data_IF_150637049566
#
_entry.id   IF_150637049566
#
_cell.length_a   1.000
_cell.length_b   1.000
_cell.length_c   1.000
_cell.angle_alpha   90.00
_cell.angle_beta   90.00
_cell.angle_gamma   90.00
#
_symmetry.space_group_name_H-M   'P 1'
#
loop_
_entity.id
_entity.type
_entity.pdbx_description
1 polymer ?
#
# COMPACT_ATOMS: atom_id res chain seq x y z
N UNK A 1 -22.49 45.12 -0.26
CA UNK A 1 -23.13 45.09 1.40
C UNK A 1 -22.59 46.68 1.36
N UNK A 2 -21.60 47.19 2.09
CA UNK A 2 -21.45 48.18 2.97
C UNK A 2 -21.04 49.03 1.59
N UNK A 3 -20.45 49.17 0.50
CA UNK A 3 -20.39 50.08 -0.39
C UNK A 3 -22.05 50.95 -0.97
N UNK A 4 -22.43 50.08 -1.68
CA UNK A 4 -24.13 50.50 -2.15
C UNK A 4 -25.09 50.82 -0.77
N UNK A 5 -24.95 50.37 0.42
CA UNK A 5 -25.71 51.07 1.39
C UNK A 5 -24.79 52.41 1.65
N UNK A 6 -23.94 52.59 2.15
CA UNK A 6 -23.19 53.82 1.91
C UNK A 6 -23.89 54.87 0.42
N UNK A 7 -23.40 54.37 -0.12
CA UNK A 7 -23.74 54.93 -1.78
C UNK A 7 -25.41 55.79 -1.35
N UNK A 8 -26.47 54.98 -1.08
CA UNK A 8 -27.48 55.26 -1.41
C UNK A 8 -27.95 55.91 0.40
N UNK A 9 -27.03 55.85 1.67
CA UNK A 9 -27.32 57.24 2.32
C UNK A 9 -26.80 58.11 1.96
N UNK A 10 -25.83 58.17 1.26
CA UNK A 10 -25.19 59.50 0.48
C UNK A 10 -26.42 60.00 -0.41
N UNK A 11 -26.81 59.59 -0.97
CA UNK A 11 -28.10 59.76 -1.94
C UNK A 11 -28.96 60.19 -1.51
N UNK A 12 -29.91 59.90 -0.17
CA UNK A 12 -30.50 59.92 0.66
C UNK A 12 -30.28 61.52 1.11
N UNK A 13 -28.92 61.51 1.38
CA UNK A 13 -28.89 62.60 2.27
C UNK A 13 -28.63 63.86 1.77
N UNK A 14 -28.18 63.72 0.79
CA UNK A 14 -27.97 64.48 -0.58
C UNK A 14 -29.07 64.93 -1.20
N UNK A 15 -29.90 64.32 -1.57
CA UNK A 15 -31.54 64.69 -1.74
C UNK A 15 -32.32 65.48 -0.63
N UNK A 16 -31.93 64.64 0.30
CA UNK A 16 -32.88 65.26 1.66
C UNK A 16 -32.43 66.80 2.10
N UNK A 17 -30.99 67.03 2.10
CA UNK A 17 -30.06 68.22 2.11
C UNK A 17 -30.75 69.41 0.98
N UNK A 18 -30.97 68.98 -0.15
CA UNK A 18 -31.54 69.36 -1.20
C UNK A 18 -32.92 69.83 -1.22
N UNK A 19 -33.98 69.07 -0.84
CA UNK A 19 -35.06 69.39 -0.28
C UNK A 19 -35.37 70.58 0.38
N UNK A 20 -34.46 70.56 1.73
CA UNK A 20 -34.29 71.77 2.62
C UNK A 20 -33.95 73.06 2.34
N UNK A 21 -33.21 72.83 1.26
CA UNK A 21 -32.89 74.18 0.95
C UNK A 21 -33.26 74.59 -0.09
N UNK A 22 -33.98 74.09 -1.04
CA UNK A 22 -34.75 74.59 -1.72
C UNK A 22 -36.61 74.68 -1.68
N UNK A 23 -36.82 74.60 -0.09
CA UNK A 23 -38.13 74.05 0.41
C UNK A 23 -39.39 75.21 -0.48
N UNK A 24 -39.17 76.30 -0.19
CA UNK A 24 -40.02 77.75 -0.71
C UNK A 24 -40.28 77.48 -2.21
N UNK A 25 -39.26 76.96 -2.96
CA UNK A 25 -39.61 76.40 -4.82
C UNK A 25 -40.18 75.49 -4.76
N UNK A 26 -40.38 74.12 -3.75
CA UNK A 26 -41.01 73.42 -3.96
C UNK A 26 -42.65 73.23 -3.38
N UNK A 27 -42.69 74.12 -2.60
CA UNK A 27 -44.05 74.41 -1.99
C UNK A 27 -44.87 75.63 -2.56
N UNK A 28 -44.26 75.90 -3.61
CA UNK A 28 -44.57 76.98 -4.47
C UNK A 28 -45.76 76.57 -5.66
N UNK A 29 -47.13 77.28 -5.18
CA UNK A 29 -48.70 76.80 -6.41
C UNK A 29 -48.06 76.80 -7.37
N UNK A 30 -48.09 75.94 -8.67
CA UNK A 30 -48.22 75.93 -10.00
C UNK A 30 -48.84 75.40 -10.55
N UNK A 31 -49.99 76.05 -11.73
CA UNK A 31 -50.43 75.68 -12.15
C UNK A 31 -50.40 74.38 -13.04
N UNK A 32 -50.75 73.14 -12.41
CA UNK A 32 -50.61 71.73 -13.12
C UNK A 32 -51.28 70.85 -14.11
N UNK A 33 -51.10 70.78 -15.54
CA UNK A 33 -52.83 70.28 -16.54
C UNK A 33 -52.03 68.46 -16.07
N UNK A 34 -52.52 67.71 -15.52
CA UNK A 34 -53.03 66.42 -15.94
C UNK A 34 -53.65 65.48 -17.48
N UNK A 35 -53.73 66.64 -18.53
CA UNK A 35 -53.95 66.56 -19.59
C UNK A 35 -56.16 66.96 -19.70
N UNK A 36 -56.28 66.79 -18.79
CA UNK A 36 -57.82 66.75 -18.73
C UNK A 36 -58.51 67.40 -17.92
N UNK A 37 -57.72 68.07 -16.65
CA UNK A 37 -57.85 69.33 -15.84
C UNK A 37 -57.11 70.16 -15.65
N UNK A 38 -56.82 71.34 -14.79
CA UNK A 38 -55.62 72.25 -14.26
C UNK A 38 -55.92 72.24 -12.57
N UNK A 39 -55.17 71.83 -12.45
CA UNK A 39 -54.88 72.00 -10.57
C UNK A 39 -53.99 73.19 -9.93
N UNK A 40 -54.27 73.93 -9.22
CA UNK A 40 -52.79 74.14 -8.55
C UNK A 40 -52.28 73.26 -7.44
N UNK A 41 -51.17 73.02 -7.47
CA UNK A 41 -50.42 71.62 -7.21
C UNK A 41 -49.18 72.28 -6.73
N UNK A 42 -47.99 72.55 -5.79
CA UNK A 42 -46.79 72.39 -5.38
C UNK A 42 -46.36 71.16 -6.35
N UNK A 43 -45.52 71.60 -7.77
CA UNK A 43 -45.27 70.59 -8.77
C UNK A 43 -44.12 69.56 -8.39
N UNK A 44 -43.24 70.64 -7.39
CA UNK A 44 -41.60 70.69 -6.86
C UNK A 44 -42.40 69.36 -6.12
N UNK A 45 -43.39 69.06 -5.58
CA UNK A 45 -42.98 68.18 -4.42
C UNK A 45 -43.77 67.03 -4.85
N UNK A 46 -44.75 66.86 -5.93
CA UNK A 46 -45.49 65.87 -6.63
C UNK A 46 -43.89 64.96 -7.38
N UNK A 47 -43.16 65.88 -8.67
CA UNK A 47 -41.90 65.24 -8.44
C UNK A 47 -40.87 64.58 -7.86
N UNK A 48 -40.71 65.20 -6.79
CA UNK A 48 -40.06 64.97 -5.78
C UNK A 48 -40.33 63.55 -5.19
N UNK A 49 -41.28 63.76 -4.30
CA UNK A 49 -42.36 62.31 -4.36
C UNK A 49 -42.72 60.85 -4.96
N UNK A 50 -42.88 61.60 -6.69
CA UNK A 50 -42.65 60.56 -7.31
C UNK A 50 -41.18 59.60 -7.52
N UNK A 51 -40.01 60.25 -7.30
CA UNK A 51 -38.75 60.02 -7.13
C UNK A 51 -38.50 59.64 -6.51
N UNK A 52 -38.72 59.85 -4.96
CA UNK A 52 -38.63 58.95 -3.68
C UNK A 52 -39.09 57.81 -3.94
N UNK A 53 -40.50 58.03 -4.14
CA UNK A 53 -41.22 56.47 -4.15
C UNK A 53 -40.39 55.36 -5.12
N UNK A 54 -40.06 56.14 -6.46
CA UNK A 54 -39.04 55.27 -7.49
C UNK A 54 -37.74 54.46 -6.29
N UNK A 55 -37.07 55.84 -6.12
CA UNK A 55 -35.61 55.17 -5.40
C UNK A 55 -36.11 54.20 -4.25
N UNK A 56 -37.17 54.74 -3.44
CA UNK A 56 -37.19 53.42 -2.55
C UNK A 56 -38.01 51.68 -3.17
N UNK A 57 -38.68 52.05 -4.12
CA UNK A 57 -38.74 50.84 -4.60
C UNK A 57 -38.02 50.24 -5.83
N UNK A 58 -36.90 50.72 -6.14
CA UNK A 58 -35.58 50.29 -6.16
C UNK A 58 -34.66 49.61 -5.45
N UNK A 59 -34.69 50.65 -4.08
CA UNK A 59 -33.87 50.05 -2.92
C UNK A 59 -33.96 48.41 -2.68
N UNK A 60 -35.51 48.39 -2.26
CA UNK A 60 -36.16 47.34 -1.91
C UNK A 60 -36.09 46.24 -2.99
N UNK A 61 -36.31 46.28 -4.37
CA UNK A 61 -36.45 45.77 -5.66
C UNK A 61 -34.45 45.11 -5.50
N UNK A 62 -33.27 46.05 -5.30
CA UNK A 62 -31.82 45.51 -5.18
C UNK A 62 -31.82 44.51 -4.16
N UNK A 63 -32.16 44.82 -2.95
CA UNK A 63 -32.12 44.24 -1.58
C UNK A 63 -32.40 42.48 -1.86
N UNK A 64 -33.94 42.62 -2.09
CA UNK A 64 -34.71 41.37 -2.78
C UNK A 64 -33.70 40.52 -3.62
N UNK A 65 -33.24 40.75 -4.92
CA UNK A 65 -31.98 40.30 -5.68
C UNK A 65 -30.62 39.79 -5.18
N UNK A 66 -30.02 40.42 -4.25
CA UNK A 66 -29.07 40.68 -3.62
C UNK A 66 -29.08 39.39 -2.28
N UNK A 67 -30.66 39.23 -2.19
CA UNK A 67 -30.70 38.26 -0.57
C UNK A 67 -31.12 36.83 -1.70
N UNK A 68 -31.34 36.89 -3.02
CA UNK A 68 -31.59 35.52 -3.68
C UNK A 68 -30.52 34.99 -4.38
N UNK A 69 -29.22 35.90 -4.13
CA UNK A 69 -27.72 35.63 -4.72
C UNK A 69 -26.97 34.97 -3.63
N UNK A 70 -27.04 35.83 -2.22
CA UNK A 70 -26.81 34.83 -1.11
C UNK A 70 -26.92 33.63 -0.73
N UNK A 71 -28.16 33.58 -0.72
CA UNK A 71 -28.86 31.85 -0.42
C UNK A 71 -28.34 31.16 -1.71
N UNK A 72 -28.31 31.17 -3.24
CA UNK A 72 -27.95 30.60 -4.32
C UNK A 72 -26.32 30.12 -3.88
N UNK A 73 -25.19 31.17 -3.07
CA UNK A 73 -24.02 30.25 -3.02
C UNK A 73 -24.20 29.53 -1.75
N UNK A 74 -24.47 29.65 -0.83
CA UNK A 74 -25.21 28.72 0.15
C UNK A 74 -25.30 27.46 -0.32
N UNK A 75 -26.03 27.85 -0.89
CA UNK A 75 -26.84 25.91 -1.44
C UNK A 75 -25.87 25.30 -2.11
N UNK A 76 -25.01 26.19 -3.42
CA UNK A 76 -24.42 25.34 -3.41
C UNK A 76 -22.94 24.93 -3.07
N UNK A 77 -22.90 25.66 -1.69
CA UNK A 77 -21.71 25.31 -0.94
C UNK A 77 -21.65 24.20 -0.17
N UNK A 78 -23.64 23.96 0.26
CA UNK A 78 -23.57 22.67 1.00
C UNK A 78 -23.79 21.34 -0.04
N UNK A 79 -24.18 21.33 -1.36
CA UNK A 79 -24.22 20.37 -2.26
C UNK A 79 -22.36 20.18 -2.43
N UNK A 80 -21.72 20.78 -2.84
CA UNK A 80 -20.17 20.56 -2.79
C UNK A 80 -19.45 20.21 -1.10
N UNK A 81 -20.26 20.34 -0.37
CA UNK A 81 -19.62 19.83 0.85
C UNK A 81 -19.80 18.33 0.88
N UNK A 82 -21.39 17.94 0.69
CA UNK A 82 -21.73 16.59 0.63
C UNK A 82 -21.08 16.26 -0.02
N UNK A 83 -20.95 16.34 -1.38
CA UNK A 83 -20.41 15.72 -2.59
C UNK A 83 -18.84 15.40 -1.99
N UNK A 84 -18.33 16.13 -1.01
CA UNK A 84 -16.56 16.20 -0.52
C UNK A 84 -16.33 15.09 0.68
N UNK A 85 -17.74 15.10 1.31
CA UNK A 85 -17.85 14.03 2.54
C UNK A 85 -18.03 12.67 1.65
N UNK A 86 -18.61 12.57 0.52
CA UNK A 86 -19.24 10.83 0.20
C UNK A 86 -17.71 10.60 -0.70
N UNK A 87 -16.51 11.69 -1.22
CA UNK A 87 -15.83 11.23 -2.17
C UNK A 87 -15.00 10.67 -1.15
N UNK A 88 -14.51 11.81 0.20
CA UNK A 88 -13.04 11.16 1.05
C UNK A 88 -13.88 10.00 1.81
N UNK A 89 -15.23 9.66 2.11
CA UNK A 89 -15.47 8.66 2.88
C UNK A 89 -15.51 7.07 1.90
N UNK A 90 -15.87 7.52 0.54
CA UNK A 90 -14.84 6.55 -0.23
C UNK A 90 -13.47 6.01 -0.53
N UNK A 91 -12.87 7.11 -0.80
CA UNK A 91 -11.64 7.40 -0.68
C UNK A 91 -10.62 6.40 0.47
N UNK A 92 -11.47 6.87 1.81
CA UNK A 92 -11.16 6.26 2.82
C UNK A 92 -11.11 4.56 3.09
N UNK A 93 -12.21 4.28 2.67
CA UNK A 93 -12.92 3.11 2.71
C UNK A 93 -11.93 2.12 1.53
N UNK A 94 -11.13 2.89 0.66
CA UNK A 94 -10.41 2.36 -0.39
C UNK A 94 -9.34 2.13 -0.24
N UNK A 95 -8.33 3.14 0.83
CA UNK A 95 -7.52 2.97 1.38
C UNK A 95 -7.36 1.73 2.08
N UNK A 96 -8.14 1.76 2.83
CA UNK A 96 -8.30 1.02 3.96
C UNK A 96 -8.51 -0.45 3.63
N UNK A 97 -9.24 -0.75 2.44
CA UNK A 97 -9.17 -2.03 1.59
C UNK A 97 -8.18 -2.04 0.62
N UNK A 98 -7.34 -1.61 0.72
CA UNK A 98 -6.05 -1.53 0.21
C UNK A 98 -5.34 -1.90 1.00
N UNK A 99 -4.64 -1.21 2.47
CA UNK A 99 -3.98 -2.19 3.07
C UNK A 99 -4.42 -2.97 3.81
N UNK A 100 -5.25 -3.16 3.96
CA UNK A 100 -6.19 -4.85 4.33
C UNK A 100 -5.72 -6.03 3.43
N UNK A 101 -5.77 -5.44 2.21
CA UNK A 101 -5.35 -6.47 1.20
C UNK A 101 -3.59 -6.62 1.36
N UNK A 102 -2.99 -5.62 1.26
CA UNK A 102 -1.15 -5.45 1.23
C UNK A 102 -1.47 -6.46 2.37
N UNK A 103 -1.70 -6.27 3.66
CA UNK A 103 -1.16 -6.64 5.03
C UNK A 103 -1.59 -8.36 4.74
N UNK A 104 -3.02 -8.52 3.99
CA UNK A 104 -3.21 -10.14 3.85
C UNK A 104 -2.28 -10.90 2.89
N UNK A 105 -1.72 -10.20 1.86
CA UNK A 105 -0.89 -10.57 1.11
C UNK A 105 0.83 -10.93 1.62
N UNK A 106 1.03 -9.51 2.21
CA UNK A 106 2.63 -9.91 3.27
C UNK A 106 2.29 -10.89 4.25
N UNK A 107 1.67 -11.73 4.85
CA UNK A 107 1.24 -12.21 5.57
C UNK A 107 0.99 -13.87 5.14
N UNK A 108 0.61 -13.89 4.07
CA UNK A 108 0.10 -15.07 2.89
C UNK A 108 1.85 -15.28 2.62
N UNK A 109 3.00 -13.97 2.42
CA UNK A 109 3.85 -14.00 1.78
C UNK A 109 5.17 -14.64 2.94
N UNK A 110 5.13 -14.33 4.09
CA UNK A 110 5.85 -14.48 5.30
C UNK A 110 5.67 -15.89 5.44
N UNK A 111 4.09 -16.66 5.85
CA UNK A 111 3.53 -17.90 5.60
C UNK A 111 4.31 -18.72 4.70
N UNK A 112 4.23 -18.29 4.00
CA UNK A 112 4.81 -19.18 2.30
C UNK A 112 6.42 -19.36 2.54
N UNK A 113 6.96 -18.31 3.31
CA UNK A 113 8.62 -18.22 3.45
C UNK A 113 8.86 -19.26 4.62
N UNK A 114 8.30 -19.16 5.71
CA UNK A 114 8.24 -19.90 6.68
C UNK A 114 7.87 -21.70 6.51
N UNK A 115 6.99 -21.65 5.35
CA UNK A 115 6.63 -22.94 5.28
C UNK A 115 7.77 -23.31 4.26
N UNK A 116 8.36 -22.86 3.44
CA UNK A 116 9.59 -23.52 2.05
C UNK A 116 10.86 -23.49 3.44
N UNK A 117 11.17 -22.64 4.12
CA UNK A 117 12.32 -22.51 4.91
C UNK A 117 12.44 -24.39 5.86
N UNK A 118 11.03 -24.42 6.35
CA UNK A 118 10.84 -25.66 7.23
C UNK A 118 10.90 -26.77 6.20
N UNK A 119 10.23 -26.58 4.89
CA UNK A 119 10.90 -27.53 4.18
C UNK A 119 11.80 -27.94 4.13
N UNK A 120 12.91 -26.72 3.73
CA UNK A 120 14.08 -27.06 3.74
C UNK A 120 14.84 -27.62 4.44
N UNK A 121 14.72 -27.18 5.79
CA UNK A 121 15.30 -28.33 7.16
C UNK A 121 14.79 -29.29 6.80
N UNK A 122 13.84 -29.97 6.78
CA UNK A 122 13.48 -31.17 7.32
C UNK A 122 14.08 -32.27 5.53
N UNK A 123 14.46 -31.22 4.35
CA UNK A 123 15.24 -31.59 3.32
C UNK A 123 16.63 -32.14 3.74
N UNK A 124 17.03 -30.78 4.39
CA UNK A 124 18.40 -31.06 4.98
C UNK A 124 18.63 -31.90 6.22
N UNK A 125 17.86 -32.63 7.10
CA UNK A 125 17.53 -33.32 7.66
C UNK A 125 17.70 -34.77 7.39
N UNK A 126 17.14 -34.50 6.30
CA UNK A 126 16.78 -36.49 5.89
C UNK A 126 18.39 -36.58 4.85
N UNK A 127 18.65 -35.27 4.16
CA UNK A 127 19.63 -35.46 3.40
C UNK A 127 21.49 -36.14 4.13
N UNK A 128 21.35 -35.26 5.38
CA UNK A 128 22.17 -35.69 6.81
C UNK A 128 21.93 -36.99 7.49
N UNK A 129 20.95 -37.45 7.45
CA UNK A 129 20.65 -39.47 7.58
C UNK A 129 20.91 -39.67 6.46
N UNK A 130 20.65 -39.55 5.15
CA UNK A 130 21.33 -40.27 4.01
C UNK A 130 22.50 -40.15 4.05
N UNK A 131 23.48 -39.12 3.86
CA UNK A 131 24.86 -39.34 4.57
C UNK A 131 25.61 -40.09 5.45
N UNK A 132 25.00 -40.29 6.20
CA UNK A 132 25.01 -40.65 7.60
C UNK A 132 25.14 -42.45 7.32
N UNK A 133 24.13 -42.94 6.63
CA UNK A 133 23.94 -44.33 6.19
C UNK A 133 24.95 -44.81 5.47
N UNK A 134 25.19 -43.92 4.62
CA UNK A 134 26.28 -44.11 3.37
C UNK A 134 27.80 -44.29 3.91
N UNK A 135 27.96 -43.47 5.17
CA UNK A 135 28.84 -43.68 5.47
C UNK A 135 28.90 -44.73 6.68
N UNK A 136 28.39 -45.30 7.11
CA UNK A 136 27.89 -46.20 8.10
C UNK A 136 28.15 -47.78 6.76
N UNK A 137 27.61 -47.50 6.04
CA UNK A 137 27.60 -48.90 4.36
C UNK A 137 28.98 -48.73 4.23
N UNK A 138 30.29 -48.17 3.66
CA UNK A 138 31.04 -47.64 3.48
C UNK A 138 32.19 -47.98 4.64
N UNK A 139 31.89 -48.18 5.17
CA UNK A 139 32.79 -48.28 6.47
C UNK A 139 32.82 -49.60 6.93
N UNK A 140 31.53 -50.55 6.85
CA UNK A 140 31.20 -51.77 6.55
C UNK A 140 31.97 -52.84 5.38
N UNK A 141 31.97 -52.14 4.36
CA UNK A 141 32.84 -52.62 3.28
C UNK A 141 34.23 -52.31 3.67
N UNK A 142 34.69 -51.69 4.03
CA UNK A 142 36.20 -51.42 4.19
C UNK A 142 35.99 -52.67 5.27
N UNK A 143 35.98 -52.57 6.30
CA UNK A 143 35.93 -53.63 7.55
C UNK A 143 35.88 -54.93 6.83
N UNK A 144 35.29 -55.18 6.21
CA UNK A 144 34.74 -56.64 5.50
C UNK A 144 35.83 -56.72 4.56
N UNK A 145 36.51 -55.68 3.47
CA UNK A 145 37.70 -56.05 2.04
C UNK A 145 38.42 -56.34 3.36
N UNK A 146 39.06 -55.36 4.25
CA UNK A 146 39.93 -55.94 5.22
C UNK A 146 39.89 -57.28 5.56
N UNK A 147 38.78 -57.98 6.18
CA UNK A 147 38.70 -59.01 6.44
C UNK A 147 38.93 -60.10 5.48
N UNK A 148 38.43 -59.89 4.08
CA UNK A 148 38.79 -60.62 3.26
C UNK A 148 40.49 -60.81 2.34
N UNK A 149 40.99 -60.00 2.79
CA UNK A 149 42.46 -59.28 2.61
C UNK A 149 43.04 -60.43 3.90
N UNK A 150 42.91 -60.23 4.58
CA UNK A 150 43.86 -61.28 5.70
C UNK A 150 43.56 -62.44 5.57
N UNK A 151 41.80 -63.03 5.53
CA UNK A 151 41.77 -64.20 4.95
C UNK A 151 42.60 -64.87 3.83
N UNK A 152 42.44 -64.12 2.27
CA UNK A 152 43.47 -64.26 1.60
C UNK A 152 45.04 -64.38 1.78
N UNK A 153 45.56 -63.50 2.68
CA UNK A 153 47.23 -63.36 2.88
C UNK A 153 46.90 -64.80 4.38
N UNK A 154 46.52 -65.21 4.85
CA UNK A 154 46.59 -66.54 5.60
C UNK A 154 46.11 -67.32 4.07
N UNK A 155 45.80 -67.84 3.87
CA UNK A 155 45.73 -68.72 2.57
C UNK A 155 46.96 -69.15 1.72
N UNK A 156 47.23 -67.59 1.41
CA UNK A 156 48.58 -67.76 1.05
C UNK A 156 49.97 -68.16 1.57
N UNK A 157 50.05 -67.45 2.65
CA UNK A 157 50.60 -67.95 3.83
C UNK A 157 50.68 -69.29 4.00
N UNK A 158 49.75 -70.01 3.92
CA UNK A 158 49.31 -71.20 4.33
C UNK A 158 49.90 -72.20 3.20
N UNK A 159 49.56 -71.69 1.81
CA UNK A 159 50.03 -72.19 0.82
C UNK A 159 51.89 -72.51 0.76
N UNK A 160 52.29 -71.59 0.90
CA UNK A 160 54.32 -71.40 1.41
C UNK A 160 54.16 -72.24 2.06
N UNK A 161 54.14 -72.11 3.41
CA UNK A 161 54.52 -73.21 4.70
C UNK A 161 54.13 -74.55 3.92
N UNK A 162 52.91 -75.25 3.50
CA UNK A 162 52.94 -76.22 2.92
C UNK A 162 53.91 -76.77 2.06
N UNK A 163 54.21 -76.12 0.44
CA UNK A 163 55.20 -75.78 -0.25
C UNK A 163 56.58 -76.30 0.52
N UNK A 164 56.88 -75.72 1.69
CA UNK A 164 58.30 -75.30 2.46
C UNK A 164 58.45 -76.33 3.35
N UNK A 165 57.05 -77.34 3.72
CA UNK A 165 56.97 -78.50 4.21
C UNK A 165 57.41 -79.85 3.16
N UNK A 166 56.56 -79.46 2.45
CA UNK A 166 56.73 -80.76 1.31
C UNK A 166 58.12 -80.90 0.27
N UNK A 167 59.35 -79.17 0.23
CA UNK A 167 60.47 -79.12 0.20
C UNK A 167 61.09 -80.38 1.23
N UNK A 168 61.07 -79.70 2.36
CA UNK A 168 61.86 -80.15 3.37
C UNK A 168 61.83 -81.82 3.77
N UNK A 169 60.73 -82.20 3.14
CA UNK A 169 60.12 -83.70 3.64
C UNK A 169 60.82 -84.40 2.07
N UNK A 170 60.90 -83.47 0.71
CA UNK A 170 61.75 -84.45 -0.08
C UNK A 170 63.31 -84.56 -0.19
N UNK A 171 63.79 -83.34 1.21
CA UNK A 171 65.58 -83.07 0.96
C UNK A 171 65.48 -84.62 1.70
N UNK A 172 64.61 -84.95 2.69
CA UNK A 172 64.61 -85.76 4.09
C UNK A 172 64.78 -87.08 3.02
N UNK A 173 64.13 -87.37 2.19
CA UNK A 173 63.64 -88.40 1.65
C UNK A 173 65.00 -88.79 1.11
N UNK A 174 65.47 -87.82 0.31
CA UNK A 174 66.93 -87.83 -0.80
C UNK A 174 67.54 -88.26 0.37
N UNK A 175 67.89 -87.91 1.23
CA UNK A 175 68.90 -87.85 2.19
C UNK A 175 68.91 -89.40 2.81
N UNK A 176 67.96 -89.88 2.99
CA UNK A 176 67.44 -91.45 3.53
C UNK A 176 67.56 -92.33 2.46
N UNK A 177 67.34 -91.72 1.38
CA UNK A 177 67.93 -92.68 0.29
C UNK A 177 69.35 -92.87 -0.08
N UNK A 178 69.80 -91.41 -0.37
CA UNK A 178 71.50 -91.19 -0.11
C UNK A 178 72.08 -92.65 0.90
N UNK A 179 71.99 -92.23 2.09
CA UNK A 179 72.47 -93.20 3.13
C UNK A 179 72.15 -94.73 3.15
N UNK A 180 71.48 -94.52 2.35
CA UNK A 180 70.62 -96.71 1.93
C UNK A 180 71.72 -96.79 0.73
N UNK A 181 71.72 -96.07 0.07
CA UNK A 181 73.02 -96.05 -1.47
C UNK A 181 74.28 -96.11 -1.10
N UNK A 182 74.90 -96.52 0.11
CA UNK A 182 76.31 -96.41 0.30
C UNK A 182 76.47 -97.79 0.67
N UNK A 183 76.74 -98.66 0.29
CA UNK A 183 77.19 -100.12 0.38
C UNK A 183 78.57 -99.77 1.38
N UNK A 184 78.24 -100.49 2.34
CA UNK A 184 79.15 -101.27 3.38
C UNK A 184 79.79 -102.56 2.90
N UNK A 185 81.30 -102.04 2.27
CA UNK A 185 82.24 -102.83 1.59
C UNK A 185 83.45 -102.82 2.37
N UNK A 186 83.46 -103.44 3.52
CA UNK A 186 84.86 -104.00 4.08
C UNK A 186 85.98 -103.86 3.36
#
# INVERSE_FOLDING_TARGET
>A
MKFIALLLAFILLTATAFAALNWPTLVAPTAVSIGVAEFNAPLGLLMFGVLALLTVLFLVFVVYLQTTLMLATRRHAQELQDHRKLATQAETSRFTELRNYLEKELARQSEAAENTRAEMLNRLELVENALLGRLDEAEKDLLASVEQSGNTLTAYIGELEDRLDTEKRREQRESDTESSLLPEKE
#
